data_IF_222421072983
#
_entry.id   IF_222421072983
#
_cell.length_a   1.000
_cell.length_b   1.000
_cell.length_c   1.000
_cell.angle_alpha   90.00
_cell.angle_beta   90.00
_cell.angle_gamma   90.00
#
_symmetry.space_group_name_H-M   'P 1'
#
loop_
_entity.id
_entity.type
_entity.pdbx_description
1 polymer ?
#
# COMPACT_ATOMS: atom_id res chain seq x y z
N UNK A 1 25.57 15.68 28.48
CA UNK A 1 25.48 16.09 27.37
C UNK A 1 24.81 15.88 26.08
N UNK A 2 25.14 17.10 25.25
CA UNK A 2 23.89 17.48 24.38
C UNK A 2 24.31 16.35 23.19
N UNK A 3 23.01 16.09 22.66
CA UNK A 3 23.10 15.09 21.33
C UNK A 3 22.33 15.62 20.68
N UNK A 4 22.86 16.11 19.46
CA UNK A 4 22.48 17.51 18.30
C UNK A 4 21.49 17.14 17.44
N UNK A 5 20.27 17.95 17.64
CA UNK A 5 19.27 18.73 16.74
C UNK A 5 20.15 18.11 14.98
N UNK A 6 20.18 17.42 14.26
CA UNK A 6 20.74 17.63 12.62
C UNK A 6 19.49 18.37 12.25
N UNK A 7 19.65 19.16 11.42
CA UNK A 7 18.36 20.10 10.64
C UNK A 7 19.21 20.04 9.66
N UNK A 8 18.39 19.39 8.12
CA UNK A 8 18.86 19.77 7.01
C UNK A 8 18.48 20.48 6.25
N UNK A 9 19.55 21.46 5.70
CA UNK A 9 19.52 22.62 5.16
C UNK A 9 19.31 22.23 3.42
N UNK A 10 18.33 23.09 3.23
CA UNK A 10 17.75 23.45 2.12
C UNK A 10 18.96 23.71 0.71
N UNK A 11 19.63 22.90 0.65
CA UNK A 11 20.24 23.76 -0.58
C UNK A 11 19.16 24.47 -2.25
N UNK A 12 19.76 25.96 -1.90
CA UNK A 12 18.94 26.60 -3.17
C UNK A 12 19.29 26.63 -4.18
N UNK A 13 18.81 26.22 -5.23
CA UNK A 13 19.46 25.71 -6.62
C UNK A 13 19.12 26.76 -7.55
N UNK A 14 20.53 27.34 -8.18
CA UNK A 14 20.28 28.59 -8.83
C UNK A 14 19.99 28.56 -10.13
N UNK A 15 18.71 29.78 -10.34
CA UNK A 15 18.72 30.06 -12.26
C UNK A 15 19.68 29.88 -13.09
N UNK A 16 19.16 29.38 -14.19
CA UNK A 16 20.54 29.02 -15.29
C UNK A 16 19.28 28.84 -16.15
N UNK A 17 19.40 30.28 -17.23
CA UNK A 17 19.24 29.88 -18.86
C UNK A 17 17.83 29.67 -19.52
N UNK A 18 17.36 31.02 -20.33
CA UNK A 18 16.88 30.66 -21.01
C UNK A 18 16.86 30.32 -22.30
N UNK A 19 16.32 29.34 -22.53
CA UNK A 19 16.69 28.57 -24.08
C UNK A 19 15.48 29.12 -25.14
N UNK A 20 15.35 29.56 -25.88
CA UNK A 20 14.44 29.70 -27.38
C UNK A 20 14.42 28.65 -27.77
N UNK A 21 12.57 27.89 -28.26
CA UNK A 21 12.12 27.62 -29.06
C UNK A 21 12.88 26.20 -30.09
N UNK A 22 12.03 25.33 -29.78
CA UNK A 22 12.03 24.32 -30.89
C UNK A 22 10.48 23.60 -31.30
N UNK A 23 9.90 23.67 -32.21
CA UNK A 23 8.80 22.58 -32.41
C UNK A 23 9.08 21.34 -31.79
N UNK A 24 7.75 21.36 -32.45
CA UNK A 24 7.10 19.44 -32.27
C UNK A 24 7.94 18.53 -32.02
N UNK A 25 8.14 18.26 -30.98
CA UNK A 25 9.76 17.36 -29.78
C UNK A 25 8.61 15.75 -29.59
N UNK A 26 8.72 14.90 -30.86
CA UNK A 26 8.09 13.43 -29.83
C UNK A 26 8.59 13.25 -28.76
N UNK A 27 8.33 12.89 -27.52
CA UNK A 27 8.98 12.71 -26.47
C UNK A 27 10.10 11.91 -26.93
N UNK A 28 11.05 11.81 -26.78
CA UNK A 28 12.61 10.91 -26.58
C UNK A 28 12.59 10.22 -26.16
N UNK A 29 12.51 8.92 -26.21
CA UNK A 29 12.35 7.58 -25.78
C UNK A 29 11.37 7.25 -25.46
N UNK A 30 10.69 7.06 -26.04
CA UNK A 30 9.01 6.48 -26.21
C UNK A 30 8.81 5.79 -27.43
N UNK A 31 8.29 4.33 -26.74
CA UNK A 31 8.23 3.45 -28.06
C UNK A 31 7.13 3.81 -29.27
N UNK A 32 7.17 3.91 -30.47
CA UNK A 32 5.91 4.46 -31.59
C UNK A 32 5.21 3.80 -30.73
N UNK A 33 4.68 2.77 -30.27
CA UNK A 33 3.18 2.00 -29.87
C UNK A 33 3.04 2.87 -28.96
N UNK A 34 3.52 3.34 -28.33
CA UNK A 34 3.13 4.13 -26.84
C UNK A 34 2.51 5.71 -26.74
N UNK A 35 2.83 5.67 -28.13
CA UNK A 35 2.25 7.30 -28.75
C UNK A 35 0.87 7.95 -28.54
N UNK A 36 -0.04 6.60 -29.14
CA UNK A 36 -1.02 7.02 -29.26
C UNK A 36 -2.29 6.53 -27.41
N UNK A 37 -1.42 6.12 -26.60
CA UNK A 37 -1.93 6.17 -25.24
C UNK A 37 -0.96 7.00 -24.42
N UNK A 38 0.08 7.95 -24.60
CA UNK A 38 0.38 8.88 -23.76
C UNK A 38 -0.22 9.97 -23.32
N UNK A 39 -1.54 10.58 -24.30
CA UNK A 39 -3.22 11.15 -23.56
C UNK A 39 -3.56 10.65 -22.07
N UNK A 40 -3.53 9.44 -22.65
CA UNK A 40 -4.31 8.88 -21.87
C UNK A 40 -3.72 9.07 -20.00
N UNK A 41 -2.32 8.14 -20.41
CA UNK A 41 -1.26 8.39 -19.22
C UNK A 41 -0.86 9.55 -18.92
N UNK A 42 -0.55 10.61 -19.74
CA UNK A 42 -0.15 11.80 -19.32
C UNK A 42 -1.90 12.70 -19.28
N UNK A 43 -2.02 12.68 -17.66
CA UNK A 43 -3.24 13.49 -16.72
C UNK A 43 -3.96 14.55 -17.74
N UNK A 44 -4.71 13.94 -18.22
CA UNK A 44 -5.75 15.05 -19.23
C UNK A 44 -6.18 15.62 -18.33
N UNK A 45 -6.42 16.95 -19.21
CA UNK A 45 -6.47 17.98 -18.60
C UNK A 45 -7.73 18.01 -17.80
N UNK A 46 -8.34 17.12 -16.82
CA UNK A 46 -9.81 16.81 -15.85
C UNK A 46 -9.32 18.42 -15.39
N UNK A 47 -10.36 19.41 -15.71
CA UNK A 47 -10.45 20.50 -15.00
C UNK A 47 -10.65 19.96 -13.40
N UNK A 48 -9.98 20.87 -12.58
CA UNK A 48 -10.02 20.45 -10.93
C UNK A 48 -11.51 20.75 -11.13
N UNK A 49 -12.52 20.09 -11.08
CA UNK A 49 -13.65 20.33 -10.01
C UNK A 49 -13.77 21.06 -8.30
N UNK A 50 -13.19 22.52 -8.04
CA UNK A 50 -13.34 22.78 -7.38
C UNK A 50 -14.55 22.92 -6.30
N UNK A 51 -14.50 21.66 -5.51
CA UNK A 51 -16.06 21.01 -4.34
C UNK A 51 -15.54 22.45 -3.44
N UNK A 52 -16.42 23.55 -3.45
CA UNK A 52 -16.33 24.31 -2.52
C UNK A 52 -17.46 23.77 -1.18
N UNK A 53 -16.74 23.21 -0.33
CA UNK A 53 -17.38 22.37 0.93
C UNK A 53 -17.54 23.33 2.05
N UNK A 54 -18.50 23.43 2.25
CA UNK A 54 -18.74 24.71 3.64
C UNK A 54 -18.16 24.00 4.83
N UNK A 55 -17.57 25.14 5.84
CA UNK A 55 -17.05 24.90 7.06
C UNK A 55 -17.43 23.83 7.85
N UNK A 56 -18.96 23.78 7.70
CA UNK A 56 -19.62 22.12 8.36
C UNK A 56 -19.28 20.78 7.69
N UNK A 57 -19.09 20.85 6.65
CA UNK A 57 -18.61 19.57 5.78
C UNK A 57 -17.46 19.11 5.90
N UNK A 58 -16.65 20.32 5.93
CA UNK A 58 -15.03 20.12 6.75
C UNK A 58 -15.06 19.68 7.45
N UNK A 59 -15.51 20.17 8.63
CA UNK A 59 -15.38 19.60 10.03
C UNK A 59 -16.26 17.98 10.52
N UNK A 60 -16.86 17.66 9.69
CA UNK A 60 -17.70 16.68 9.62
C UNK A 60 -16.75 15.48 8.85
N UNK A 61 -16.64 15.47 7.82
CA UNK A 61 -15.22 15.16 6.50
C UNK A 61 -14.02 15.13 7.65
N UNK A 62 -13.57 15.81 8.50
CA UNK A 62 -12.50 15.48 9.38
C UNK A 62 -12.36 14.57 10.73
N UNK A 63 -14.18 14.74 11.06
CA UNK A 63 -14.39 13.89 12.43
C UNK A 63 -14.27 12.68 11.97
N UNK A 64 -15.19 12.13 10.88
CA UNK A 64 -15.38 10.74 9.94
C UNK A 64 -14.14 10.30 9.84
N UNK A 65 -13.05 11.15 9.13
CA UNK A 65 -11.51 10.21 8.74
C UNK A 65 -10.86 10.12 10.34
N UNK A 66 -10.82 10.83 10.80
CA UNK A 66 -10.28 10.45 12.54
C UNK A 66 -10.74 9.45 12.89
N UNK A 67 -12.20 8.91 13.35
CA UNK A 67 -13.00 8.00 13.71
C UNK A 67 -12.35 6.81 12.86
N UNK A 68 -12.92 6.72 11.60
CA UNK A 68 -12.23 5.69 10.56
C UNK A 68 -10.48 5.23 10.57
N UNK A 69 -9.80 6.55 10.94
CA UNK A 69 -8.48 5.69 11.11
C UNK A 69 -8.41 5.38 12.57
N UNK A 70 -8.86 5.82 13.58
CA UNK A 70 -8.60 5.67 15.06
C UNK A 70 -9.35 3.78 15.08
N UNK A 71 -10.43 3.57 14.50
CA UNK A 71 -10.77 2.23 13.91
C UNK A 71 -9.85 1.00 13.22
N UNK A 72 -9.47 1.40 12.56
CA UNK A 72 -8.49 0.56 11.21
C UNK A 72 -6.99 0.64 12.42
N UNK A 73 -6.72 1.72 13.38
CA UNK A 73 -5.34 1.29 14.03
C UNK A 73 -6.10 0.07 15.30
N UNK A 74 -7.07 0.38 15.65
CA UNK A 74 -7.80 -0.83 16.58
C UNK A 74 -7.40 -1.76 15.89
N UNK A 75 -8.63 -1.99 14.29
CA UNK A 75 -7.94 -3.61 13.74
C UNK A 75 -6.71 -3.86 13.47
N UNK A 76 -5.89 -2.99 13.41
CA UNK A 76 -4.48 -3.60 13.39
C UNK A 76 -4.06 -4.28 14.70
N UNK A 77 -4.15 -3.05 15.48
CA UNK A 77 -3.52 -3.78 17.04
C UNK A 77 -4.29 -5.16 16.97
N UNK A 78 -5.48 -5.35 16.96
CA UNK A 78 -5.99 -6.28 16.93
C UNK A 78 -5.83 -7.70 16.69
N UNK A 79 -5.62 -7.43 15.17
CA UNK A 79 -4.49 -8.50 14.48
C UNK A 79 -3.36 -8.62 14.57
N UNK A 80 -2.39 -7.94 15.22
CA UNK A 80 -1.65 -8.20 15.68
C UNK A 80 -1.02 -8.65 17.07
N UNK A 81 -2.21 -8.74 17.87
CA UNK A 81 -2.13 -9.43 18.73
C UNK A 81 -2.79 -10.84 19.10
N UNK A 82 -3.56 -10.86 18.07
CA UNK A 82 -3.89 -12.20 17.23
C UNK A 82 -2.32 -12.98 16.93
N UNK A 83 -1.95 -12.64 15.99
CA UNK A 83 -0.63 -12.94 15.52
C UNK A 83 0.24 -13.44 16.49
N UNK A 84 0.58 -12.88 17.34
CA UNK A 84 1.53 -12.76 18.36
C UNK A 84 1.35 -14.10 19.49
N UNK A 85 -0.07 -14.24 19.65
CA UNK A 85 -0.76 -15.32 20.38
C UNK A 85 -0.14 -16.24 20.04
N UNK A 86 -0.82 -16.88 18.56
CA UNK A 86 -0.28 -18.08 17.42
C UNK A 86 0.52 -18.22 17.41
N UNK A 87 1.88 -17.19 17.23
CA UNK A 87 2.95 -17.44 17.58
C UNK A 87 3.94 -18.01 18.75
N UNK A 88 3.26 -17.77 20.04
CA UNK A 88 3.59 -18.26 20.94
C UNK A 88 3.09 -19.25 21.54
N UNK A 89 1.67 -19.55 20.84
CA UNK A 89 1.25 -21.24 20.76
C UNK A 89 1.64 -22.54 19.65
N UNK A 90 2.07 -21.57 18.64
CA UNK A 90 2.99 -22.37 17.83
C UNK A 90 4.50 -22.51 18.28
N UNK A 91 4.92 -21.89 19.18
CA UNK A 91 6.87 -22.29 19.77
C UNK A 91 6.62 -23.19 21.21
N UNK A 92 5.36 -22.96 21.68
CA UNK A 92 4.75 -23.64 22.93
C UNK A 92 4.87 -25.08 22.03
N UNK A 93 3.77 -25.42 21.35
CA UNK A 93 3.51 -26.63 20.53
C UNK A 93 4.69 -27.11 19.93
N UNK A 94 5.78 -26.52 19.71
CA UNK A 94 6.53 -26.84 18.90
C UNK A 94 8.00 -27.99 19.92
N UNK A 95 7.70 -27.13 20.98
CA UNK A 95 8.74 -27.74 22.38
C UNK A 95 7.93 -28.44 23.18
N UNK A 96 6.68 -28.95 23.17
CA UNK A 96 6.05 -29.95 23.13
C UNK A 96 6.49 -31.01 22.06
N UNK A 97 6.61 -31.06 21.32
CA UNK A 97 6.98 -32.17 20.24
C UNK A 97 8.39 -33.15 20.81
N UNK A 98 8.12 -34.56 20.85
CA UNK A 98 9.23 -35.38 20.92
C UNK A 98 10.07 -34.62 20.30
N UNK A 99 11.17 -34.79 20.31
CA UNK A 99 12.61 -34.35 19.95
C UNK A 99 12.92 -34.90 18.16
N UNK A 100 12.61 -36.15 17.72
CA UNK A 100 12.58 -37.37 17.05
C UNK A 100 11.71 -36.21 15.75
N UNK A 101 10.77 -35.39 16.17
CA UNK A 101 9.82 -34.62 15.30
C UNK A 101 10.09 -33.15 15.28
N UNK A 102 10.62 -32.51 16.04
CA UNK A 102 11.31 -31.09 15.72
C UNK A 102 11.71 -30.81 14.88
N UNK A 103 12.64 -31.73 14.15
CA UNK A 103 13.53 -31.62 13.16
C UNK A 103 12.71 -31.19 11.75
N UNK A 104 11.99 -32.53 11.49
CA UNK A 104 10.86 -32.42 10.39
C UNK A 104 9.09 -31.16 10.64
N UNK A 105 9.31 -31.23 11.23
CA UNK A 105 8.40 -30.02 12.02
C UNK A 105 8.73 -28.39 11.35
N UNK A 106 10.49 -28.30 11.81
CA UNK A 106 10.83 -26.78 11.99
C UNK A 106 11.58 -26.71 10.30
N UNK A 107 11.22 -27.65 9.24
CA UNK A 107 11.50 -27.39 7.53
C UNK A 107 10.42 -26.25 7.31
N UNK A 108 11.25 -25.43 6.53
CA UNK A 108 10.19 -24.40 5.64
C UNK A 108 9.01 -25.30 4.42
N UNK A 109 7.90 -25.03 4.53
CA UNK A 109 7.21 -25.42 3.91
C UNK A 109 7.41 -24.73 2.50
N UNK A 110 7.76 -25.31 1.22
CA UNK A 110 7.85 -24.23 -0.23
C UNK A 110 6.49 -25.14 -0.94
N UNK A 111 5.67 -26.16 -0.37
CA UNK A 111 4.09 -25.92 -1.20
C UNK A 111 3.55 -24.37 -1.49
N UNK A 112 3.09 -24.44 -2.97
CA UNK A 112 2.35 -23.30 -2.96
C UNK A 112 1.09 -23.85 -2.58
N UNK A 113 0.01 -22.30 -2.14
CA UNK A 113 -1.11 -22.61 -1.72
C UNK A 113 -2.31 -23.58 -3.25
N UNK A 114 -3.34 -24.41 -2.51
CA UNK A 114 -3.49 -24.87 -3.92
C UNK A 114 -4.53 -24.00 -4.57
N UNK A 115 -4.33 -24.25 -5.62
CA UNK A 115 -5.21 -23.77 -6.53
C UNK A 115 -6.68 -23.59 -6.64
N UNK A 116 -6.83 -24.52 -5.81
CA UNK A 116 -8.83 -24.35 -5.52
C UNK A 116 -9.28 -23.56 -4.27
N UNK A 117 -8.04 -22.64 -3.62
CA UNK A 117 -8.58 -21.95 -2.55
C UNK A 117 -8.92 -20.85 -3.39
N UNK A 118 -10.41 -20.73 -2.99
CA UNK A 118 -11.01 -19.61 -3.14
C UNK A 118 -10.59 -18.21 -1.99
N UNK A 119 -10.92 -17.03 -3.46
CA UNK A 119 -10.46 -15.93 -2.40
C UNK A 119 -12.31 -15.57 -2.12
N UNK A 120 -13.06 -14.60 -1.09
CA UNK A 120 -13.88 -14.39 -0.81
C UNK A 120 -14.09 -13.91 -2.04
N UNK A 121 -15.31 -13.72 -2.77
CA UNK A 121 -16.25 -12.12 -3.71
C UNK A 121 -17.34 -11.80 -2.97
N UNK A 122 -17.51 -10.64 -3.99
CA UNK A 122 -18.62 -10.01 -3.52
C UNK A 122 -20.25 -10.69 -3.11
N UNK A 123 -20.40 -11.84 -4.30
CA UNK A 123 -21.61 -12.36 -4.53
C UNK A 123 -21.07 -13.78 -4.51
N UNK A 124 -22.29 -14.74 -4.26
CA UNK A 124 -21.89 -16.32 -4.38
C UNK A 124 -21.87 -16.62 -5.78
N UNK A 125 -21.07 -17.07 -6.89
CA UNK A 125 -21.46 -17.86 -7.98
C UNK A 125 -22.33 -19.12 -7.69
N UNK A 126 -23.09 -18.92 -8.45
CA UNK A 126 -24.41 -19.97 -8.47
C UNK A 126 -24.34 -21.08 -8.65
N UNK A 127 -23.51 -21.75 -8.94
CA UNK A 127 -22.63 -23.29 -9.20
C UNK A 127 -21.43 -24.18 -8.15
N UNK A 128 -21.56 -22.94 -7.19
CA UNK A 128 -20.75 -23.54 -5.67
C UNK A 128 -21.10 -24.92 -5.34
N UNK A 129 -20.48 -26.15 -5.52
CA UNK A 129 -20.55 -27.35 -4.96
C UNK A 129 -20.40 -26.78 -3.28
N UNK A 130 -21.95 -27.40 -2.57
CA UNK A 130 -21.99 -27.19 -1.39
C UNK A 130 -21.19 -28.62 -0.47
#
# INVERSE_FOLDING_TARGET
MLVAAGARGFAKKVKGGKGKGAAAGGLKGIQPDLQPWLPLILKPKREKVKHNFTEEELQDAERRAKEYSRQKSYQNLAWRRDMEAKFQLRNEAWAALPEALQHSANQPDLEPFPLTRRIPTDYPPATWPL
#
